data_IF_019557991957
#
_entry.id   IF_019557991957
#
_cell.length_a   1.000
_cell.length_b   1.000
_cell.length_c   1.000
_cell.angle_alpha   90.00
_cell.angle_beta   90.00
_cell.angle_gamma   90.00
#
_symmetry.space_group_name_H-M   'P 1'
#
loop_
_entity.id
_entity.type
_entity.pdbx_description
1 polymer ?
#
# COMPACT_ATOMS: atom_id res chain seq x y z
N UNK A 1 4.02 -13.24 -18.93
CA UNK A 1 3.76 -13.83 -17.80
C UNK A 1 2.69 -13.01 -17.07
N UNK A 2 1.33 -12.64 -16.92
CA UNK A 2 0.39 -12.38 -15.98
C UNK A 2 0.42 -13.17 -14.78
N UNK A 3 0.99 -12.39 -13.81
CA UNK A 3 1.52 -12.75 -12.03
C UNK A 3 -0.25 -12.34 -11.57
N UNK A 4 -1.46 -13.39 -11.50
CA UNK A 4 -2.86 -12.56 -10.75
C UNK A 4 -2.10 -12.77 -9.95
N UNK A 5 -1.98 -11.98 -8.57
CA UNK A 5 -1.70 -11.57 -7.54
C UNK A 5 -3.19 -12.03 -6.85
N UNK A 6 -3.39 -13.03 -5.88
CA UNK A 6 -4.46 -14.16 -5.65
C UNK A 6 -4.65 -13.04 -4.28
N UNK A 7 -6.19 -12.48 -4.85
CA UNK A 7 -6.23 -11.71 -3.54
C UNK A 7 -6.50 -12.82 -2.59
N UNK A 8 -6.01 -12.33 -0.87
CA UNK A 8 -6.21 -13.51 -0.18
C UNK A 8 -7.70 -13.63 0.55
N UNK A 9 -7.91 -14.86 0.58
CA UNK A 9 -9.60 -14.97 1.29
C UNK A 9 -9.50 -14.64 2.48
N UNK A 10 -8.85 -14.26 3.16
CA UNK A 10 -9.09 -14.13 4.70
C UNK A 10 -9.07 -12.76 5.26
N UNK A 11 -9.30 -11.75 4.45
CA UNK A 11 -9.10 -10.01 4.37
C UNK A 11 -10.70 -9.78 4.59
N UNK A 12 -11.39 -9.38 5.46
CA UNK A 12 -12.68 -8.75 6.10
C UNK A 12 -12.82 -7.47 4.42
N UNK A 13 -13.48 -7.90 3.53
CA UNK A 13 -13.99 -7.54 2.26
C UNK A 13 -14.00 -6.00 2.36
N UNK A 14 -14.24 -5.13 3.80
CA UNK A 14 -14.45 -3.48 4.15
C UNK A 14 -12.75 -2.86 3.99
N UNK A 15 -11.51 -4.01 4.92
CA UNK A 15 -10.47 -3.58 5.12
C UNK A 15 -9.47 -3.91 3.64
N UNK A 16 -9.91 -4.95 2.96
CA UNK A 16 -9.33 -5.05 1.33
C UNK A 16 -10.03 -3.96 0.63
N UNK A 17 -10.88 -3.04 0.76
CA UNK A 17 -11.92 -2.31 0.04
C UNK A 17 -10.60 -1.01 0.39
N UNK A 18 -10.55 -0.47 1.81
CA UNK A 18 -10.29 0.12 1.83
C UNK A 18 -8.85 0.52 1.36
N UNK A 19 -7.69 -0.69 1.98
CA UNK A 19 -6.40 -0.78 1.07
C UNK A 19 -6.05 -0.18 -0.38
N UNK A 20 -7.26 -0.86 -1.20
CA UNK A 20 -7.23 -0.82 -2.59
C UNK A 20 -7.64 0.50 -2.50
N UNK A 21 -8.37 1.12 -2.01
CA UNK A 21 -8.60 2.81 -2.72
C UNK A 21 -7.59 3.38 -2.07
N UNK A 22 -6.76 3.28 -0.78
CA UNK A 22 -5.66 4.22 -0.87
C UNK A 22 -4.45 4.04 -1.57
N UNK A 23 -4.31 2.80 -2.15
CA UNK A 23 -3.69 2.72 -3.14
C UNK A 23 -3.56 3.27 -4.25
N UNK A 24 -4.84 3.51 -5.00
CA UNK A 24 -5.38 3.69 -5.92
C UNK A 24 -5.01 5.21 -5.95
N UNK A 25 -5.43 5.64 -4.62
CA UNK A 25 -5.45 7.20 -4.52
C UNK A 25 -4.33 7.89 -4.32
N UNK A 26 -3.33 6.96 -3.46
CA UNK A 26 -1.59 7.17 -4.01
C UNK A 26 -0.98 7.49 -5.39
N UNK A 27 -1.63 6.20 -6.21
CA UNK A 27 -1.10 6.04 -7.27
C UNK A 27 -1.73 7.45 -8.04
N UNK A 28 -2.69 7.92 -8.04
CA UNK A 28 -3.58 8.70 -8.56
C UNK A 28 -2.48 10.50 -8.18
N UNK A 29 -2.10 10.45 -7.19
CA UNK A 29 -1.36 11.77 -6.69
C UNK A 29 -0.26 11.30 -7.31
N UNK A 30 0.36 10.43 -6.70
CA UNK A 30 1.76 10.13 -7.51
C UNK A 30 2.02 10.55 -8.89
N UNK A 31 0.99 10.43 -9.65
CA UNK A 31 1.07 10.45 -11.54
C UNK A 31 0.99 12.35 -11.58
N UNK A 32 0.55 12.48 -10.71
CA UNK A 32 -0.44 14.26 -10.65
C UNK A 32 0.82 14.84 -10.20
N UNK A 33 1.95 14.55 -9.70
CA UNK A 33 2.95 14.98 -9.06
C UNK A 33 4.02 15.21 -10.12
N UNK A 34 4.05 14.06 -10.41
CA UNK A 34 5.09 13.30 -11.67
C UNK A 34 4.60 14.44 -13.21
N UNK A 35 3.40 14.71 -13.39
CA UNK A 35 3.23 15.45 -14.12
C UNK A 35 3.55 16.85 -13.62
N UNK A 36 3.41 17.67 -12.48
CA UNK A 36 3.94 18.73 -12.23
C UNK A 36 4.90 18.62 -12.04
N UNK A 37 5.62 18.24 -11.92
CA UNK A 37 7.44 18.03 -12.13
C UNK A 37 8.20 18.10 -13.77
N UNK A 38 7.41 17.45 -14.39
CA UNK A 38 7.60 17.36 -15.52
C UNK A 38 7.49 18.82 -16.36
N UNK A 39 6.20 19.52 -15.65
CA UNK A 39 6.12 20.99 -16.24
C UNK A 39 7.00 21.76 -15.43
N UNK A 40 7.31 21.56 -14.42
CA UNK A 40 8.31 22.69 -13.60
C UNK A 40 9.76 22.59 -14.20
N UNK A 41 10.21 21.53 -15.22
CA UNK A 41 11.56 21.05 -15.47
C UNK A 41 11.88 22.68 -16.51
N UNK A 42 12.49 22.92 -16.02
CA UNK A 42 13.32 24.47 -17.00
C UNK A 42 12.55 25.54 -16.12
N UNK A 43 11.56 25.96 -15.16
CA UNK A 43 11.30 27.15 -14.50
C UNK A 43 12.61 27.60 -13.91
N UNK A 44 13.24 28.29 -14.26
CA UNK A 44 14.03 29.29 -13.68
C UNK A 44 13.68 29.76 -12.26
N UNK A 45 12.92 29.17 -11.46
CA UNK A 45 12.66 29.31 -9.94
C UNK A 45 12.57 28.20 -9.66
N UNK A 46 13.84 27.37 -9.00
CA UNK A 46 14.10 26.15 -8.62
C UNK A 46 12.85 25.55 -7.38
N UNK A 47 12.46 26.74 -6.55
CA UNK A 47 11.77 26.06 -5.55
C UNK A 47 10.49 25.03 -6.28
N UNK A 48 9.77 25.74 -6.95
CA UNK A 48 8.35 25.20 -7.46
C UNK A 48 9.23 23.72 -8.27
N UNK A 49 10.10 23.65 -8.74
CA UNK A 49 10.45 22.01 -9.37
C UNK A 49 10.81 21.14 -7.77
N UNK A 50 11.48 21.80 -6.69
CA UNK A 50 11.46 21.16 -5.15
C UNK A 50 10.35 20.82 -4.36
N UNK A 51 9.28 21.63 -4.63
CA UNK A 51 7.74 21.33 -4.43
C UNK A 51 7.47 20.26 -4.99
N UNK A 52 7.58 20.52 -6.34
CA UNK A 52 6.67 18.98 -7.04
C UNK A 52 7.59 17.61 -6.54
N UNK A 53 9.08 17.76 -6.41
CA UNK A 53 9.57 16.40 -6.46
C UNK A 53 9.24 16.27 -5.25
N UNK A 54 9.25 17.22 -3.87
CA UNK A 54 8.83 16.31 -2.56
C UNK A 54 7.36 15.70 -2.82
N UNK A 55 6.51 16.31 -3.23
CA UNK A 55 5.24 15.75 -3.50
C UNK A 55 5.29 14.61 -4.02
N UNK A 56 5.75 14.82 -5.30
CA UNK A 56 6.81 13.46 -6.08
C UNK A 56 7.09 11.87 -5.18
N UNK A 57 7.88 12.00 -4.73
CA UNK A 57 8.58 11.65 -3.28
C UNK A 57 7.67 11.47 -2.32
N UNK A 58 7.16 12.10 -1.72
CA UNK A 58 5.94 11.74 -0.56
C UNK A 58 4.58 10.83 -1.25
N UNK A 59 4.14 10.97 -2.22
CA UNK A 59 3.31 10.49 -2.55
C UNK A 59 3.85 8.90 -3.03
N UNK A 60 4.84 8.91 -3.47
CA UNK A 60 5.36 7.51 -4.08
C UNK A 60 5.42 6.74 -2.76
N UNK A 61 6.12 6.87 -1.82
CA UNK A 61 6.35 6.39 -0.51
C UNK A 61 5.06 6.17 0.23
N UNK A 62 3.99 6.58 -0.04
CA UNK A 62 2.68 6.37 0.54
C UNK A 62 2.00 5.58 -0.12
N UNK A 63 2.33 5.45 -1.38
CA UNK A 63 1.73 4.11 -1.94
C UNK A 63 2.65 3.03 -1.86
N UNK A 64 3.79 2.96 -1.72
CA UNK A 64 4.93 1.97 -1.39
C UNK A 64 4.60 1.42 0.28
N UNK A 65 3.91 2.36 1.32
CA UNK A 65 3.44 2.20 2.30
C UNK A 65 2.19 1.02 2.53
N UNK A 66 1.03 2.19 1.75
CA UNK A 66 -0.57 1.13 1.67
C UNK A 66 0.22 -0.74 0.79
N UNK A 67 1.28 -0.65 0.22
CA UNK A 67 1.25 -2.11 -0.45
C UNK A 67 2.34 -2.70 0.59
N UNK A 68 3.12 -2.28 1.76
CA UNK A 68 3.49 -3.29 2.44
C UNK A 68 2.44 -3.72 3.81
N UNK A 69 1.48 -2.60 4.13
CA UNK A 69 0.46 -2.34 4.82
C UNK A 69 -0.26 -3.46 4.24
N UNK A 70 -0.61 -3.77 2.93
CA UNK A 70 -1.81 -4.87 2.32
C UNK A 70 -0.84 -6.14 2.36
N UNK A 71 0.30 -6.06 2.69
CA UNK A 71 0.73 -7.69 2.82
C UNK A 71 0.99 -7.84 4.36
N UNK A 72 1.48 -7.53 4.97
CA UNK A 72 1.24 -7.25 6.67
C UNK A 72 -0.41 -7.75 7.01
N UNK A 73 -1.04 -7.19 6.99
CA UNK A 73 -2.35 -7.31 7.39
C UNK A 73 -2.64 -8.99 6.41
N UNK A 74 -2.82 -8.65 5.55
CA UNK A 74 -2.57 -10.17 5.14
C UNK A 74 -2.37 -11.48 5.79
N UNK A 75 -0.96 -10.90 5.99
CA UNK A 75 0.00 -12.40 6.78
C UNK A 75 -1.03 -12.29 8.33
N UNK A 76 -1.02 -11.63 9.14
CA UNK A 76 -1.82 -11.36 10.52
C UNK A 76 -3.21 -12.31 10.07
N UNK A 77 -3.93 -12.06 9.23
CA UNK A 77 -5.31 -12.48 9.21
C UNK A 77 -4.69 -14.16 8.81
N UNK A 78 -3.87 -14.75 8.15
CA UNK A 78 -4.04 -15.93 8.04
C UNK A 78 -3.39 -16.71 9.39
N UNK A 79 -2.77 -16.03 10.21
CA UNK A 79 -2.07 -16.53 11.41
C UNK A 79 -3.75 -16.88 12.86
N UNK A 80 -4.62 -15.94 12.63
CA UNK A 80 -5.92 -16.14 13.28
C UNK A 80 -6.55 -17.32 13.29
N UNK A 81 -6.46 -17.95 11.59
CA UNK A 81 -7.29 -19.03 11.40
C UNK A 81 -6.35 -20.52 11.95
N UNK A 82 -5.19 -20.67 12.59
CA UNK A 82 -4.61 -21.71 12.90
C UNK A 82 -5.14 -21.81 14.64
N UNK A 83 -6.33 -22.68 14.46
CA UNK A 83 -6.49 -22.88 15.66
C UNK A 83 -5.40 -23.65 16.69
N UNK A 84 -4.98 -23.38 18.38
CA UNK A 84 -3.76 -23.22 18.95
C UNK A 84 -3.97 -24.98 18.74
N UNK A 85 -2.92 -25.78 18.97
CA UNK A 85 -2.66 -27.12 19.12
C UNK A 85 -3.83 -27.34 20.08
N UNK A 86 -4.87 -28.55 20.34
CA UNK A 86 -5.54 -29.03 21.59
C UNK A 86 -4.60 -30.59 21.81
N UNK A 87 -3.59 -30.23 22.67
CA UNK A 87 -2.76 -30.70 23.64
C UNK A 87 -2.67 -30.11 24.98
N UNK A 88 -3.90 -30.28 25.55
CA UNK A 88 -3.43 -30.74 27.18
C UNK A 88 -5.05 -31.22 27.54
N UNK A 89 -5.46 -32.34 26.92
CA UNK A 89 -6.13 -33.54 27.58
C UNK A 89 -5.69 -34.33 27.98
N UNK A 90 -5.04 -34.86 29.16
CA UNK A 90 -4.56 -35.93 29.58
C UNK A 90 -3.79 -35.88 31.06
N UNK A 91 -4.47 -35.51 32.18
CA UNK A 91 -3.72 -35.52 33.60
C UNK A 91 -5.25 -35.06 34.31
N UNK A 92 -5.92 -36.21 34.35
CA UNK A 92 -6.83 -36.89 35.46
C UNK A 92 -6.06 -37.92 36.45
#
# INVERSE_FOLDING_TARGET
MSGTTKVNENLPPQIEKALAECIAGAQAAERKAEDYLKLAQGEADDSIYEACRSMHQFYTSMREFFREEQVAISALLRTDGASPPSRLREAA
#
